data_IF_429744777473
#
_entry.id   IF_429744777473
#
_cell.length_a   1.000
_cell.length_b   1.000
_cell.length_c   1.000
_cell.angle_alpha   90.00
_cell.angle_beta   90.00
_cell.angle_gamma   90.00
#
_symmetry.space_group_name_H-M   'P 1'
#
loop_
_entity.id
_entity.type
_entity.pdbx_description
1 polymer ?
#
# COMPACT_ATOMS: atom_id res chain seq x y z
N UNK A 1 -13.20 -35.81 11.05
CA UNK A 1 -12.17 -35.35 11.96
C UNK A 1 -11.79 -34.08 11.77
N UNK A 2 -13.41 -32.75 12.22
CA UNK A 2 -13.01 -31.50 11.93
C UNK A 2 -12.06 -30.97 13.12
N UNK A 3 -10.91 -30.29 12.67
CA UNK A 3 -10.09 -29.98 14.05
C UNK A 3 -11.12 -28.28 14.51
N UNK A 4 -10.77 -27.90 15.59
CA UNK A 4 -11.29 -27.06 16.19
C UNK A 4 -10.37 -25.39 15.79
N UNK A 5 -10.73 -24.74 15.09
CA UNK A 5 -10.24 -23.28 14.34
C UNK A 5 -11.14 -22.24 15.84
N UNK A 6 -10.16 -21.84 16.56
CA UNK A 6 -10.54 -20.86 17.84
C UNK A 6 -11.18 -19.81 16.57
N UNK A 7 -12.35 -19.07 17.17
CA UNK A 7 -13.38 -18.15 16.82
C UNK A 7 -11.93 -16.68 16.59
N UNK A 8 -11.80 -16.33 15.36
CA UNK A 8 -11.09 -15.20 15.28
C UNK A 8 -11.50 -14.27 16.16
N UNK A 9 -10.80 -13.71 17.18
CA UNK A 9 -10.62 -12.74 17.99
C UNK A 9 -10.71 -11.42 17.11
N UNK A 10 -11.78 -10.76 17.23
CA UNK A 10 -11.82 -9.26 16.47
C UNK A 10 -10.84 -8.19 16.70
N UNK A 11 -9.64 -8.40 15.26
CA UNK A 11 -8.59 -7.44 15.97
C UNK A 11 -8.51 -6.09 16.38
N UNK A 12 -8.59 -5.66 17.43
CA UNK A 12 -8.16 -4.17 17.45
C UNK A 12 -8.22 -3.26 16.10
N UNK A 13 -9.13 -2.46 15.82
CA UNK A 13 -8.61 -1.52 14.90
C UNK A 13 -7.24 -0.84 14.67
N UNK A 14 -6.06 -0.75 14.59
CA UNK A 14 -4.99 -0.26 14.55
C UNK A 14 -5.32 1.12 14.01
N UNK A 15 -5.26 2.57 14.29
CA UNK A 15 -5.56 3.68 13.66
C UNK A 15 -4.98 3.74 12.34
N UNK A 16 -5.84 3.53 11.30
CA UNK A 16 -5.49 4.30 10.01
C UNK A 16 -4.96 5.85 10.01
N UNK A 17 -3.79 5.82 9.73
CA UNK A 17 -3.20 7.54 9.58
C UNK A 17 -3.97 8.02 8.92
N UNK A 18 -4.87 9.10 9.48
CA UNK A 18 -5.75 10.09 9.02
C UNK A 18 -5.78 10.62 7.97
N UNK A 19 -5.95 10.35 6.54
CA UNK A 19 -5.40 11.05 5.27
C UNK A 19 -5.90 12.68 5.82
N UNK A 20 -5.35 13.20 5.67
CA UNK A 20 -5.41 14.87 5.76
C UNK A 20 -6.74 15.31 4.85
N UNK A 21 -8.06 15.78 5.34
CA UNK A 21 -9.14 16.41 4.91
C UNK A 21 -8.86 16.87 3.71
N UNK A 22 -8.99 16.57 2.18
CA UNK A 22 -9.10 17.48 1.05
C UNK A 22 -10.25 17.55 0.66
N UNK A 23 -11.09 19.05 0.83
CA UNK A 23 -12.42 19.01 0.49
C UNK A 23 -12.76 18.53 -0.88
N UNK A 24 -14.01 18.14 -0.49
CA UNK A 24 -14.98 17.55 -2.26
C UNK A 24 -14.86 19.33 -3.19
N UNK A 25 -14.78 18.68 -4.46
CA UNK A 25 -15.28 19.08 -5.75
C UNK A 25 -16.12 18.44 -6.54
N UNK A 26 -17.40 18.76 -6.60
CA UNK A 26 -18.61 18.08 -7.17
C UNK A 26 -18.08 18.87 -8.54
N UNK A 27 -18.72 18.12 -9.49
CA UNK A 27 -19.06 19.21 -11.15
C UNK A 27 -18.47 18.65 -12.36
N UNK A 28 -19.13 17.36 -13.24
CA UNK A 28 -19.08 17.50 -14.70
C UNK A 28 -18.08 17.83 -15.79
N UNK A 29 -17.72 16.81 -16.65
CA UNK A 29 -17.89 16.77 -18.13
C UNK A 29 -16.93 17.99 -18.75
N UNK A 30 -16.00 17.97 -19.52
CA UNK A 30 -15.23 18.11 -20.69
C UNK A 30 -14.11 17.34 -20.78
N UNK A 31 -14.17 16.41 -22.02
CA UNK A 31 -12.88 15.63 -22.76
C UNK A 31 -11.87 17.34 -22.84
N UNK A 32 -11.32 17.68 -22.18
CA UNK A 32 -9.60 18.17 -22.62
C UNK A 32 -8.81 17.14 -22.57
N UNK A 33 -7.63 17.22 -23.50
CA UNK A 33 -6.16 16.44 -23.10
C UNK A 33 -5.83 17.04 -21.87
N UNK A 34 -6.27 16.84 -20.66
CA UNK A 34 -5.63 17.27 -19.60
C UNK A 34 -3.95 16.67 -19.45
N UNK A 35 -3.22 17.83 -20.39
CA UNK A 35 -1.59 17.48 -19.74
C UNK A 35 -1.62 17.38 -18.58
N UNK A 36 -1.63 16.54 -17.83
CA UNK A 36 -2.03 15.57 -16.58
C UNK A 36 -0.85 17.14 -15.64
N UNK A 37 -0.88 17.79 -14.97
CA UNK A 37 -0.10 18.67 -14.22
C UNK A 37 0.51 17.68 -13.10
N UNK A 38 2.10 17.28 -13.56
CA UNK A 38 2.73 16.59 -12.67
C UNK A 38 2.36 16.76 -11.43
N UNK A 39 2.42 15.76 -10.38
CA UNK A 39 1.37 15.68 -8.85
C UNK A 39 2.66 16.81 -8.22
N UNK A 40 2.47 17.61 -7.95
CA UNK A 40 3.20 18.39 -7.13
C UNK A 40 3.72 17.45 -6.28
N UNK A 41 5.08 17.51 -6.48
CA UNK A 41 6.04 16.68 -5.81
C UNK A 41 5.90 17.28 -4.07
N UNK A 42 5.29 16.43 -3.19
CA UNK A 42 5.50 16.85 -1.74
C UNK A 42 6.59 17.88 -1.38
N UNK A 43 6.24 18.83 -1.18
CA UNK A 43 7.15 20.04 -0.85
C UNK A 43 7.69 19.58 0.69
N UNK A 44 9.04 19.60 0.95
CA UNK A 44 9.39 18.78 2.10
C UNK A 44 10.53 17.72 2.01
N UNK A 45 11.19 17.40 3.04
CA UNK A 45 12.00 16.04 3.48
C UNK A 45 10.87 14.46 3.51
N UNK A 46 11.26 13.73 3.08
CA UNK A 46 10.53 12.54 3.22
C UNK A 46 9.95 12.14 4.78
N UNK A 47 9.19 12.02 5.08
CA UNK A 47 8.32 11.33 6.24
C UNK A 47 9.24 10.02 6.48
N UNK A 48 10.14 10.17 7.71
CA UNK A 48 10.60 8.54 7.91
C UNK A 48 10.25 8.32 9.16
N UNK A 49 10.34 6.57 10.00
CA UNK A 49 10.07 5.97 10.63
C UNK A 49 10.95 5.05 10.85
N UNK A 50 11.82 4.81 11.98
CA UNK A 50 12.21 3.51 12.19
C UNK A 50 10.90 2.74 12.87
N UNK A 51 10.90 1.14 12.91
CA UNK A 51 10.34 -0.05 13.11
C UNK A 51 10.57 -1.60 13.39
N UNK A 52 10.89 -1.66 15.02
CA UNK A 52 10.84 -3.19 14.71
C UNK A 52 10.16 -3.96 15.08
N UNK A 53 9.58 -5.15 14.52
CA UNK A 53 9.08 -5.93 14.17
C UNK A 53 9.64 -6.36 15.54
N UNK A 54 8.14 -7.55 16.49
CA UNK A 54 8.59 -8.10 17.96
C UNK A 54 8.66 -9.26 17.84
N UNK A 55 8.69 -10.17 16.55
CA UNK A 55 9.35 -11.08 16.18
C UNK A 55 10.06 -11.46 14.48
N UNK A 56 10.36 -12.44 14.31
CA UNK A 56 11.30 -12.58 12.96
C UNK A 56 9.89 -12.49 12.09
N UNK A 57 9.92 -11.66 10.95
CA UNK A 57 9.15 -11.73 10.05
C UNK A 57 9.76 -11.81 8.37
N UNK A 58 8.64 -12.99 8.07
CA UNK A 58 9.32 -13.59 7.03
C UNK A 58 8.64 -12.67 5.57
N UNK A 59 9.44 -11.86 4.87
CA UNK A 59 8.21 -11.16 4.05
C UNK A 59 7.99 -12.17 2.55
N UNK A 60 8.35 -12.80 2.90
CA UNK A 60 8.09 -13.92 1.39
C UNK A 60 6.61 -14.30 1.45
N UNK A 61 6.48 -15.01 3.10
CA UNK A 61 5.30 -15.49 3.66
C UNK A 61 4.15 -14.67 3.75
N UNK A 62 4.54 -13.15 4.57
CA UNK A 62 3.30 -12.38 4.62
C UNK A 62 2.53 -11.51 3.11
N UNK A 63 3.64 -11.29 2.37
CA UNK A 63 3.33 -10.06 1.39
C UNK A 63 3.22 -11.39 -0.09
N UNK A 64 3.52 -12.26 -0.20
CA UNK A 64 3.22 -13.17 -1.38
C UNK A 64 1.29 -13.48 -1.84
N UNK A 65 0.40 -13.44 -0.59
CA UNK A 65 -1.10 -13.78 -0.78
C UNK A 65 -1.52 -12.38 -1.37
N UNK A 66 -0.53 -11.45 -1.67
CA UNK A 66 -1.41 -10.25 -2.32
C UNK A 66 -0.67 -10.05 -3.66
N UNK A 67 -0.38 -11.13 -4.33
CA UNK A 67 0.17 -11.36 -5.87
C UNK A 67 -0.93 -11.76 -6.22
N UNK A 68 -1.80 -10.92 -7.82
CA UNK A 68 -2.96 -11.56 -8.19
C UNK A 68 -2.74 -12.89 -9.47
N UNK A 69 -1.75 -13.41 -9.12
CA UNK A 69 -1.45 -14.25 -10.21
C UNK A 69 0.07 -13.97 -10.67
N UNK A 70 0.98 -15.14 -11.33
CA UNK A 70 2.52 -15.33 -11.75
C UNK A 70 2.75 -13.99 -12.77
N UNK A 71 1.99 -13.47 -13.75
CA UNK A 71 1.87 -12.08 -14.03
C UNK A 71 1.69 -10.76 -14.01
N UNK A 72 1.39 -10.99 -12.77
CA UNK A 72 0.90 -9.87 -12.15
C UNK A 72 1.79 -8.78 -12.21
N UNK A 73 1.28 -7.85 -13.13
CA UNK A 73 2.40 -6.67 -13.32
C UNK A 73 2.90 -5.36 -12.29
N UNK A 74 1.29 -5.54 -11.16
CA UNK A 74 1.37 -4.85 -9.92
C UNK A 74 2.11 -5.11 -8.61
N UNK A 75 2.82 -6.44 -8.85
CA UNK A 75 4.02 -7.54 -7.93
C UNK A 75 5.18 -7.66 -8.69
N UNK A 76 5.96 -6.79 -7.33
CA UNK A 76 7.75 -8.02 -7.90
C UNK A 76 8.05 -8.02 -6.48
N UNK A 77 8.82 -9.22 -6.08
CA UNK A 77 9.86 -9.57 -5.40
C UNK A 77 11.05 -9.61 -6.34
N UNK A 78 11.73 -9.53 -5.99
CA UNK A 78 13.53 -9.75 -5.91
C UNK A 78 14.00 -10.41 -5.52
N UNK A 79 15.15 -11.28 -6.07
CA UNK A 79 16.32 -11.83 -6.09
C UNK A 79 16.91 -11.42 -4.40
N UNK A 80 17.20 -10.19 -4.39
CA UNK A 80 17.56 -9.73 -3.23
C UNK A 80 16.32 -9.57 -2.00
N UNK A 81 15.55 -10.20 -2.21
CA UNK A 81 14.40 -10.12 -1.00
C UNK A 81 13.27 -8.64 -1.03
N UNK A 82 14.42 -7.70 -2.20
CA UNK A 82 13.11 -5.97 -2.07
C UNK A 82 11.25 -6.42 -2.57
N UNK A 83 10.75 -6.10 -1.78
CA UNK A 83 9.47 -5.75 -2.67
C UNK A 83 8.40 -4.97 -3.16
N UNK A 84 8.58 -4.57 -4.28
CA UNK A 84 7.88 -4.15 -5.34
C UNK A 84 6.04 -4.10 -5.06
N UNK A 85 5.44 -2.83 -4.77
CA UNK A 85 4.04 -3.02 -5.43
C UNK A 85 3.11 -1.53 -5.73
N UNK A 86 2.25 -1.52 -6.61
CA UNK A 86 1.60 -0.37 -7.42
C UNK A 86 0.39 -0.36 -6.75
N UNK A 87 0.02 0.73 -5.82
CA UNK A 87 -1.22 0.63 -5.21
C UNK A 87 -2.06 2.34 -5.55
N UNK A 88 -3.28 1.69 -5.25
CA UNK A 88 -3.99 2.91 -5.56
C UNK A 88 -4.35 3.61 -4.11
N UNK A 89 -3.93 4.85 -3.85
CA UNK A 89 -4.12 5.81 -2.35
C UNK A 89 -4.69 6.89 -2.51
N UNK A 90 -5.83 7.26 -1.59
CA UNK A 90 -6.91 8.69 -1.78
C UNK A 90 -5.84 9.78 -2.12
N UNK A 91 -4.85 9.82 -2.24
CA UNK A 91 -3.94 11.24 -2.59
C UNK A 91 -3.09 10.68 -4.24
N UNK A 92 -3.50 9.59 -4.34
CA UNK A 92 -3.17 9.07 -6.02
C UNK A 92 -2.85 7.67 -6.15
N UNK A 93 -2.25 7.28 -6.88
CA UNK A 93 -1.14 5.83 -7.57
C UNK A 93 0.29 6.28 -6.44
N UNK A 94 0.45 4.84 -6.41
CA UNK A 94 1.56 5.37 -5.13
C UNK A 94 2.22 3.61 -5.37
N UNK A 95 3.58 3.63 -5.33
CA UNK A 95 4.82 3.00 -5.59
C UNK A 95 4.95 2.28 -3.76
N UNK A 96 4.53 1.18 -3.16
CA UNK A 96 5.27 0.93 -2.01
C UNK A 96 6.73 -0.02 -2.17
N UNK A 97 7.94 0.02 -1.67
CA UNK A 97 8.84 -0.82 -1.67
C UNK A 97 9.12 -1.07 -0.06
N UNK A 98 9.67 -2.25 -0.19
CA UNK A 98 10.23 -2.97 1.14
C UNK A 98 11.55 -3.42 0.75
N UNK A 99 12.33 -2.88 1.65
CA UNK A 99 13.96 -3.70 1.41
C UNK A 99 14.32 -4.39 3.10
N UNK A 100 15.24 -4.65 3.47
CA UNK A 100 15.80 -5.15 4.52
C UNK A 100 16.76 -3.68 5.19
#
# INVERSE_FOLDING_TARGET
>A
MAGRFAPRTTRAALPHQAAADRAAASGAGASRRQSASAPASPEGPPLTREWAPPAPLDLRLVLGPLRRGPADPTFRMTGDGTFWRATRTPAGPGTLRIAR
#
